data_IF_226848810845
#
_entry.id   IF_226848810845
#
_cell.length_a   1.000
_cell.length_b   1.000
_cell.length_c   1.000
_cell.angle_alpha   90.00
_cell.angle_beta   90.00
_cell.angle_gamma   90.00
#
_symmetry.space_group_name_H-M   'P 1'
#
loop_
_entity.id
_entity.type
_entity.pdbx_description
1 polymer ?
#
# COMPACT_ATOMS: atom_id res chain seq x y z
N UNK A 1 -7.56 15.85 -11.99
CA UNK A 1 -6.56 16.58 -11.07
C UNK A 1 -7.15 16.68 -9.90
N UNK A 2 -6.19 17.33 -8.84
CA UNK A 2 -6.14 17.10 -7.55
C UNK A 2 -6.78 18.43 -7.40
N UNK A 3 -7.76 18.36 -6.52
CA UNK A 3 -8.13 19.55 -5.58
C UNK A 3 -7.31 19.80 -4.09
N UNK A 4 -6.51 20.83 -4.12
CA UNK A 4 -6.04 21.24 -2.99
C UNK A 4 -7.06 20.80 -1.76
N UNK A 5 -8.28 21.06 -1.44
CA UNK A 5 -9.49 20.67 -0.49
C UNK A 5 -9.72 19.14 -0.22
N UNK A 6 -9.51 18.62 -1.42
CA UNK A 6 -9.65 17.24 -1.44
C UNK A 6 -9.09 16.27 -0.83
N UNK A 7 -9.58 15.18 0.63
CA UNK A 7 -9.68 15.08 1.59
C UNK A 7 -8.84 13.02 0.80
N UNK A 8 -7.70 12.87 1.20
CA UNK A 8 -7.27 11.90 0.99
C UNK A 8 -6.64 10.82 2.31
N UNK A 9 -6.35 9.55 1.90
CA UNK A 9 -5.69 8.53 2.65
C UNK A 9 -4.77 7.55 2.08
N UNK A 10 -3.65 7.30 2.30
CA UNK A 10 -2.79 6.09 1.96
C UNK A 10 -2.82 5.06 2.75
N UNK A 11 -2.76 4.11 1.68
CA UNK A 11 -3.46 2.07 1.96
C UNK A 11 -1.90 1.42 1.36
N UNK A 12 -1.58 1.32 2.01
CA UNK A 12 0.04 0.46 2.29
C UNK A 12 -0.26 -0.85 2.22
N UNK A 13 -0.11 -1.59 1.37
CA UNK A 13 0.00 -3.23 1.86
C UNK A 13 1.20 -3.30 1.53
N UNK A 14 1.98 -3.17 3.20
CA UNK A 14 3.81 -3.33 2.91
C UNK A 14 4.25 -4.86 2.46
N UNK A 15 3.99 -6.10 2.49
CA UNK A 15 4.43 -7.02 1.84
C UNK A 15 4.53 -6.96 0.05
N UNK A 16 3.67 -6.17 -0.39
CA UNK A 16 3.56 -5.84 -1.61
C UNK A 16 4.16 -4.84 -2.48
N UNK A 17 4.04 -3.52 -1.33
CA UNK A 17 5.37 -2.70 -1.84
C UNK A 17 6.56 -3.10 -1.78
N UNK A 18 6.94 -3.59 -1.04
CA UNK A 18 8.41 -4.11 -0.67
C UNK A 18 9.11 -5.01 -1.26
N UNK A 19 8.07 -6.12 -2.02
CA UNK A 19 8.03 -7.03 -3.27
C UNK A 19 8.24 -6.18 -4.30
N UNK A 20 7.41 -5.28 -4.45
CA UNK A 20 7.24 -4.35 -5.74
C UNK A 20 8.72 -3.25 -5.90
N UNK A 21 8.87 -2.87 -4.38
CA UNK A 21 10.06 -1.70 -4.80
C UNK A 21 11.71 -2.82 -4.90
N UNK A 22 11.69 -4.09 -4.42
CA UNK A 22 12.94 -5.42 -4.82
C UNK A 22 12.98 -5.45 -5.84
N UNK A 23 11.50 -5.88 -6.42
CA UNK A 23 11.88 -6.11 -8.61
C UNK A 23 12.22 -5.03 -9.22
N UNK A 24 11.76 -3.85 -8.52
CA UNK A 24 12.20 -2.64 -9.51
C UNK A 24 13.81 -2.45 -9.15
N UNK A 25 14.14 -2.83 -8.02
CA UNK A 25 15.91 -2.66 -8.13
C UNK A 25 16.12 -1.43 -6.88
N UNK A 26 15.38 -0.65 -5.91
CA UNK A 26 15.24 0.27 -5.29
C UNK A 26 14.76 -0.44 -3.56
N UNK A 27 14.81 0.60 -2.68
CA UNK A 27 14.44 0.67 -1.24
C UNK A 27 13.77 2.72 -1.47
N UNK A 28 12.78 2.15 -0.25
CA UNK A 28 12.05 2.92 -0.32
C UNK A 28 12.38 3.95 1.16
N UNK A 29 12.61 5.21 1.14
CA UNK A 29 12.28 6.40 1.87
C UNK A 29 11.10 6.86 2.35
N UNK A 30 10.65 6.18 3.02
CA UNK A 30 8.66 6.59 3.17
C UNK A 30 8.81 7.89 4.30
N UNK A 31 9.68 8.86 4.49
CA UNK A 31 9.64 10.00 5.01
C UNK A 31 9.52 10.83 3.82
N UNK A 32 10.30 10.54 2.32
CA UNK A 32 9.69 10.88 0.98
C UNK A 32 8.93 10.79 0.59
N UNK A 33 8.56 9.27 0.77
CA UNK A 33 6.86 8.43 0.20
C UNK A 33 5.55 9.52 0.63
N UNK A 34 6.12 9.89 1.98
CA UNK A 34 4.45 10.81 2.93
C UNK A 34 5.35 12.41 2.33
N UNK A 35 6.18 12.64 1.95
CA UNK A 35 6.52 14.18 1.26
C UNK A 35 5.81 14.38 -0.01
N UNK A 36 6.02 13.29 -0.40
CA UNK A 36 5.46 13.36 -2.60
C UNK A 36 3.91 13.42 -2.21
N UNK A 37 3.37 13.02 -1.48
CA UNK A 37 1.58 12.69 -1.21
C UNK A 37 1.05 14.27 -0.77
N UNK A 38 2.05 14.86 -0.33
CA UNK A 38 1.79 16.55 0.20
C UNK A 38 0.89 17.07 -0.79
N UNK A 39 0.98 17.07 -1.94
CA UNK A 39 0.29 17.98 -3.19
C UNK A 39 -0.80 17.05 -3.43
N UNK A 40 -1.27 16.19 -2.87
CA UNK A 40 -2.69 15.29 -3.29
C UNK A 40 -3.84 16.32 -2.37
N UNK A 41 -3.99 17.06 -1.60
CA UNK A 41 -4.66 17.59 -0.88
C UNK A 41 -4.23 17.42 0.81
N UNK A 42 -5.36 17.18 1.43
CA UNK A 42 -5.28 17.24 2.83
C UNK A 42 -5.18 15.67 3.12
N UNK A 43 -3.94 15.10 3.37
CA UNK A 43 -4.39 13.94 3.94
C UNK A 43 -4.53 13.29 5.28
N UNK A 44 -5.68 12.46 5.45
CA UNK A 44 -6.69 12.27 6.75
C UNK A 44 -5.15 11.03 7.77
N UNK A 45 -5.01 10.06 6.50
CA UNK A 45 -4.15 8.95 7.43
C UNK A 45 -3.38 8.34 6.46
N UNK A 46 -1.67 8.06 6.69
CA UNK A 46 -1.25 7.00 6.34
C UNK A 46 -0.51 5.76 6.91
N UNK A 47 -1.56 4.70 6.30
CA UNK A 47 -1.83 3.44 7.38
C UNK A 47 -0.91 2.32 6.80
N UNK A 48 0.29 1.64 7.58
CA UNK A 48 0.96 0.50 6.29
C UNK A 48 0.31 -0.62 7.06
N UNK A 49 0.33 -1.79 6.17
CA UNK A 49 0.39 -2.71 7.28
C UNK A 49 1.13 -3.87 6.55
N UNK A 50 1.37 -4.83 7.45
CA UNK A 50 2.24 -5.63 7.47
C UNK A 50 1.84 -7.11 8.57
N UNK A 51 1.74 -8.09 8.04
CA UNK A 51 2.42 -9.42 9.46
C UNK A 51 3.14 -9.30 9.79
N UNK A 52 3.34 -9.73 10.99
CA UNK A 52 4.22 -9.53 12.27
C UNK A 52 4.57 -10.98 12.88
N UNK A 53 5.65 -11.62 13.02
CA UNK A 53 5.71 -13.11 13.40
C UNK A 53 6.13 -12.58 15.71
N UNK A 54 5.72 -13.15 16.31
CA UNK A 54 5.85 -13.27 17.44
C UNK A 54 7.05 -13.34 17.61
N UNK A 55 7.56 -12.46 18.66
CA UNK A 55 8.84 -12.13 19.36
C UNK A 55 9.76 -11.92 18.43
N UNK A 56 9.57 -11.33 16.96
CA UNK A 56 10.88 -10.77 15.93
C UNK A 56 10.64 -9.27 16.39
N UNK A 57 11.16 -8.28 16.35
CA UNK A 57 11.32 -7.13 16.25
C UNK A 57 11.34 -6.62 14.69
N UNK A 58 10.84 -5.46 14.31
CA UNK A 58 10.77 -5.13 13.37
C UNK A 58 11.03 -3.63 13.32
N UNK A 59 12.47 -2.89 13.23
CA UNK A 59 12.68 -1.46 13.61
C UNK A 59 11.89 -0.57 12.32
N UNK A 60 11.67 -1.24 11.29
CA UNK A 60 11.00 -0.33 10.66
C UNK A 60 9.57 -0.04 11.05
N UNK A 61 8.85 -0.63 11.34
CA UNK A 61 7.30 -0.74 12.42
C UNK A 61 7.53 0.13 13.62
N UNK A 62 8.49 0.60 14.02
CA UNK A 62 8.73 1.75 15.19
C UNK A 62 9.40 2.88 14.31
N UNK A 63 9.83 2.88 13.70
CA UNK A 63 10.30 4.33 12.88
C UNK A 63 9.01 5.12 12.35
N UNK A 64 8.02 3.82 11.46
CA UNK A 64 7.19 4.59 11.09
C UNK A 64 5.87 4.65 11.82
N UNK A 65 5.82 4.32 12.85
CA UNK A 65 4.99 4.85 13.92
C UNK A 65 4.88 6.34 14.70
N UNK A 66 6.42 6.52 14.81
CA UNK A 66 6.70 7.57 15.26
C UNK A 66 7.31 8.90 14.09
N UNK A 67 6.71 8.43 12.79
CA UNK A 67 6.97 9.76 11.65
C UNK A 67 5.73 9.43 10.80
N UNK A 68 4.63 9.76 10.97
CA UNK A 68 3.42 10.01 10.52
C UNK A 68 2.79 9.00 9.90
N UNK A 69 3.00 7.68 10.43
CA UNK A 69 2.30 6.34 9.87
C UNK A 69 1.25 5.81 10.84
N UNK A 70 0.49 5.47 10.46
CA UNK A 70 -0.20 4.36 11.22
C UNK A 70 -0.03 2.99 10.97
N UNK A 71 0.37 2.57 11.75
CA UNK A 71 0.79 0.96 11.92
C UNK A 71 -0.20 -0.10 12.14
N UNK A 72 -0.86 -1.04 11.02
CA UNK A 72 -1.90 -1.97 11.66
C UNK A 72 -0.74 -3.36 11.23
N UNK A 73 -0.43 -3.96 12.52
CA UNK A 73 0.16 -5.29 12.25
C UNK A 73 -1.21 -6.42 12.49
N UNK A 74 -0.43 -7.46 11.57
CA UNK A 74 -1.03 -8.94 11.64
C UNK A 74 -0.18 -10.29 12.86
N UNK A 75 -0.46 -10.19 13.81
CA UNK A 75 0.18 -11.58 13.78
C UNK A 75 0.01 -12.78 13.42
N UNK A 76 0.94 -13.76 12.77
CA UNK A 76 1.14 -14.71 12.45
C UNK A 76 2.04 -15.59 13.16
N UNK A 77 1.91 -16.58 12.33
CA UNK A 77 2.96 -18.08 12.83
C UNK A 77 3.37 -18.53 11.86
N UNK A 78 4.92 -19.39 11.52
CA UNK A 78 5.29 -19.31 10.40
C UNK A 78 4.40 -20.86 10.22
N UNK A 79 4.06 -21.26 9.32
CA UNK A 79 3.78 -22.73 8.95
C UNK A 79 4.72 -23.58 7.89
N UNK A 80 4.80 -25.26 8.30
CA UNK A 80 5.23 -25.93 7.14
C UNK A 80 4.28 -25.77 6.33
N UNK A 81 4.60 -25.93 4.79
CA UNK A 81 3.65 -26.46 3.87
C UNK A 81 3.30 -27.98 3.36
N UNK A 82 2.56 -28.64 2.08
CA UNK A 82 2.85 -30.14 2.07
C UNK A 82 4.46 -30.57 1.53
N UNK A 83 5.05 -29.23 1.05
CA UNK A 83 5.89 -29.83 0.65
C UNK A 83 7.36 -29.58 1.72
N UNK A 84 7.08 -29.05 3.17
CA UNK A 84 8.16 -29.02 3.93
C UNK A 84 8.97 -27.59 3.64
N UNK A 85 8.46 -26.74 3.23
CA UNK A 85 8.81 -25.22 3.63
C UNK A 85 8.00 -24.34 4.56
N UNK A 86 8.91 -23.65 5.31
CA UNK A 86 8.58 -23.08 5.89
C UNK A 86 7.66 -21.54 5.14
N UNK A 87 6.37 -21.45 6.01
CA UNK A 87 5.65 -20.13 4.96
C UNK A 87 5.20 -19.48 5.73
N UNK A 88 4.89 -17.99 5.69
CA UNK A 88 4.04 -17.11 7.14
C UNK A 88 2.99 -16.43 6.15
N UNK A 89 1.91 -16.29 6.46
CA UNK A 89 0.56 -15.94 6.18
C UNK A 89 0.74 -14.21 5.57
N UNK A 90 0.71 -13.98 4.43
CA UNK A 90 1.10 -12.34 4.26
C UNK A 90 0.25 -11.35 3.97
N UNK A 91 -1.14 -12.25 3.53
CA UNK A 91 -2.41 -11.26 3.56
C UNK A 91 -2.77 -10.45 4.87
N UNK A 92 -2.74 -9.38 4.36
CA UNK A 92 -3.40 -8.12 5.10
C UNK A 92 -4.64 -7.66 4.51
N UNK A 93 -5.16 -8.27 3.55
CA UNK A 93 -6.39 -7.65 2.72
C UNK A 93 -7.33 -7.44 3.83
N UNK A 94 -7.97 -8.28 4.57
CA UNK A 94 -8.93 -7.93 5.42
C UNK A 94 -8.75 -6.46 6.12
N UNK A 95 -7.90 -6.47 7.19
CA UNK A 95 -7.55 -5.15 7.50
C UNK A 95 -7.55 -4.10 6.98
N UNK A 96 -6.85 -4.06 5.61
CA UNK A 96 -6.47 -2.92 5.21
C UNK A 96 -8.15 -2.59 4.23
N UNK A 97 -9.05 -3.59 4.14
CA UNK A 97 -10.65 -3.44 3.24
C UNK A 97 -11.27 -2.65 4.42
N UNK A 98 -11.49 -3.63 5.89
CA UNK A 98 -12.00 -2.97 6.80
C UNK A 98 -11.67 -1.61 7.51
N UNK A 99 -10.57 -0.92 7.22
CA UNK A 99 -10.46 0.48 7.61
C UNK A 99 -10.71 1.48 6.42
N UNK A 100 -10.53 0.92 5.25
CA UNK A 100 -10.66 1.79 3.79
C UNK A 100 -12.61 2.09 4.14
N UNK A 101 -12.73 0.83 4.21
CA UNK A 101 -14.71 1.09 4.10
C UNK A 101 -15.02 1.65 5.51
N UNK A 102 -14.17 2.12 6.94
CA UNK A 102 -14.25 2.86 7.98
C UNK A 102 -13.96 4.54 7.37
N UNK A 103 -13.02 4.43 6.41
CA UNK A 103 -12.81 5.65 6.18
C UNK A 103 -13.71 6.82 4.93
N UNK A 104 -14.19 5.88 3.95
CA UNK A 104 -14.67 5.70 2.99
C UNK A 104 -15.72 7.17 2.84
N UNK A 105 -16.34 7.33 3.68
CA UNK A 105 -17.57 8.76 4.15
C UNK A 105 -16.67 9.71 4.69
N UNK A 106 -15.38 9.49 5.06
CA UNK A 106 -14.02 10.58 5.31
C UNK A 106 -13.68 11.45 4.39
N UNK A 107 -12.89 10.40 3.20
CA UNK A 107 -12.34 10.56 1.97
C UNK A 107 -12.68 10.86 0.64
N UNK A 108 -12.03 11.95 -0.34
CA UNK A 108 -12.45 12.13 -1.54
C UNK A 108 -11.64 11.26 -2.31
N UNK A 109 -10.89 10.79 -1.85
CA UNK A 109 -9.60 9.89 -2.50
C UNK A 109 -8.96 8.92 -1.56
N UNK A 110 -8.89 7.85 -2.15
CA UNK A 110 -8.22 6.81 -1.71
C UNK A 110 -7.39 6.57 -2.49
N UNK A 111 -5.52 6.67 -2.14
CA UNK A 111 -4.23 5.83 -2.66
C UNK A 111 -4.09 4.71 -2.11
N UNK A 112 -3.95 3.27 -3.06
CA UNK A 112 -3.58 1.84 -2.84
C UNK A 112 -2.70 1.70 -3.13
N UNK A 113 -1.60 1.37 -2.15
CA UNK A 113 -0.27 0.68 -2.50
C UNK A 113 -0.36 -1.04 -2.86
N UNK A 114 -0.74 -1.59 -3.40
CA UNK A 114 -0.89 -2.37 -3.92
C UNK A 114 -1.55 -3.53 -5.05
N UNK A 115 -1.09 -4.61 -5.47
CA UNK A 115 -1.05 -5.28 -6.62
C UNK A 115 -2.42 -6.38 -6.45
N UNK A 116 -2.41 -6.42 -5.54
CA UNK A 116 -3.27 -7.94 -5.02
C UNK A 116 -4.63 -7.85 -5.98
N UNK A 117 -5.17 -8.28 -6.74
CA UNK A 117 -6.44 -8.57 -7.46
C UNK A 117 -7.19 -8.85 -6.33
N UNK A 118 -7.23 -9.51 -5.31
CA UNK A 118 -7.94 -9.45 -4.10
C UNK A 118 -8.30 -8.14 -3.47
N UNK A 119 -8.01 -7.29 -4.07
CA UNK A 119 -9.00 -5.62 -3.51
C UNK A 119 -9.71 -5.20 -4.35
N UNK A 120 -9.92 -5.62 -5.25
CA UNK A 120 -10.60 -5.41 -6.51
C UNK A 120 -12.39 -5.55 -5.92
N UNK A 121 -13.00 -5.84 -5.10
CA UNK A 121 -13.95 -5.80 -4.33
C UNK A 121 -14.07 -4.43 -3.70
N UNK A 122 -12.80 -4.34 -2.71
CA UNK A 122 -12.72 -3.27 -2.41
C UNK A 122 -12.58 -1.91 -2.81
N UNK A 123 -11.99 -2.08 -4.15
CA UNK A 123 -12.05 -0.73 -4.53
C UNK A 123 -13.56 -0.02 -5.61
N UNK A 124 -14.37 -1.23 -5.96
CA UNK A 124 -15.19 -1.09 -6.47
C UNK A 124 -16.24 -0.69 -4.94
N UNK A 125 -16.28 -0.95 -3.92
CA UNK A 125 -17.19 -0.70 -2.62
C UNK A 125 -16.86 0.81 -2.52
N UNK A 126 -15.52 1.69 -2.60
CA UNK A 126 -15.14 2.26 -2.30
C UNK A 126 -15.72 3.49 -3.43
N UNK A 127 -15.26 2.93 -4.79
CA UNK A 127 -16.05 3.66 -5.78
C UNK A 127 -17.68 4.05 -5.82
N UNK A 128 -18.28 3.22 -5.22
CA UNK A 128 -19.44 3.33 -4.78
C UNK A 128 -20.49 4.09 -3.80
N UNK A 129 -19.16 4.57 -3.39
CA UNK A 129 -19.62 5.50 -2.36
C UNK A 129 -18.81 6.99 -2.86
N UNK A 130 -18.32 7.16 -4.04
CA UNK A 130 -18.32 8.28 -4.57
C UNK A 130 -16.23 8.66 -4.20
N UNK A 131 -15.47 7.91 -3.84
CA UNK A 131 -14.25 7.75 -3.59
C UNK A 131 -13.61 7.53 -4.88
N UNK A 132 -13.18 8.10 -5.17
CA UNK A 132 -11.56 7.88 -6.75
C UNK A 132 -10.65 7.31 -5.64
N UNK A 133 -10.13 6.63 -6.85
CA UNK A 133 -8.74 5.15 -6.49
C UNK A 133 -7.73 5.34 -7.25
N UNK A 134 -6.46 6.01 -6.52
CA UNK A 134 -5.13 6.05 -7.37
C UNK A 134 -4.79 4.61 -6.71
N UNK A 135 -3.93 3.73 -7.83
CA UNK A 135 -2.98 2.66 -7.63
C UNK A 135 -2.09 3.06 -7.89
N UNK A 136 -1.13 2.14 -6.63
CA UNK A 136 0.53 2.25 -7.10
C UNK A 136 0.82 0.82 -7.30
N UNK A 137 1.24 0.20 -7.80
CA UNK A 137 2.03 -0.66 -8.41
C UNK A 137 3.24 -0.49 -9.62
N UNK A 138 3.53 -2.07 -10.34
CA UNK A 138 4.35 -1.64 -11.35
C UNK A 138 3.84 -2.56 -12.68
N UNK A 139 4.07 -2.62 -13.46
CA UNK A 139 3.85 -3.31 -14.83
C UNK A 139 5.71 -3.41 -15.29
N UNK A 140 6.14 -3.16 -14.87
CA UNK A 140 7.67 -2.67 -15.57
C UNK A 140 8.48 -4.05 -15.08
N UNK A 141 8.09 -4.88 -14.03
CA UNK A 141 8.71 -5.96 -13.81
C UNK A 141 7.95 -7.24 -14.26
N UNK A 142 8.74 -8.33 -14.71
CA UNK A 142 7.86 -9.63 -14.96
C UNK A 142 7.81 -10.96 -14.10
N UNK A 143 6.97 -11.14 -13.91
CA UNK A 143 5.53 -10.82 -14.15
C UNK A 143 5.40 -9.94 -13.50
N UNK A 144 4.45 -8.76 -14.50
CA UNK A 144 3.77 -7.91 -13.41
C UNK A 144 3.53 -8.07 -12.05
N UNK A 145 3.71 -7.21 -11.39
CA UNK A 145 3.21 -6.90 -9.56
C UNK A 145 1.84 -6.57 -9.53
N UNK A 146 1.33 -6.13 -10.73
CA UNK A 146 -0.60 -5.70 -10.50
C UNK A 146 -1.16 -6.80 -11.12
N UNK A 147 -2.30 -6.98 -10.70
CA UNK A 147 -3.40 -8.10 -11.42
C UNK A 147 -4.21 -7.15 -12.59
N UNK A 148 -4.73 -7.43 -13.84
CA UNK A 148 -5.03 -6.85 -14.72
C UNK A 148 -6.48 -6.15 -14.71
N UNK A 149 -7.30 -6.94 -13.80
CA UNK A 149 -8.45 -6.45 -12.83
C UNK A 149 -8.54 -5.55 -12.28
N UNK A 150 -7.50 -5.86 -11.34
CA UNK A 150 -7.67 -4.05 -10.36
C UNK A 150 -6.91 -3.29 -10.91
N UNK A 151 -6.22 -3.02 -11.89
CA UNK A 151 -5.71 -2.04 -13.05
C UNK A 151 -6.45 -1.54 -13.50
N UNK A 152 -7.68 -2.42 -14.16
CA UNK A 152 -8.84 -2.05 -15.04
C UNK A 152 -9.95 -1.07 -13.76
N UNK A 153 -9.90 -1.82 -12.82
CA UNK A 153 -10.76 -0.41 -11.51
C UNK A 153 -10.65 0.32 -11.06
N UNK A 154 -9.10 0.66 -10.97
CA UNK A 154 -8.81 1.95 -10.75
C UNK A 154 -9.02 2.87 -11.71
N UNK A 155 -9.04 4.24 -10.76
CA UNK A 155 -9.70 5.34 -11.63
C UNK A 155 -8.23 5.90 -11.96
N UNK A 156 -7.42 5.49 -11.09
CA UNK A 156 -5.78 6.42 -11.82
C UNK A 156 -4.58 5.25 -11.35
N UNK A 157 -4.17 4.90 -12.14
CA UNK A 157 -3.14 4.05 -12.06
C UNK A 157 -1.22 4.96 -12.09
N UNK A 158 -1.16 4.63 -11.05
CA UNK A 158 0.94 5.03 -11.11
C UNK A 158 1.54 4.31 -11.10
N UNK A 159 2.22 4.12 -12.00
CA UNK A 159 3.56 2.65 -11.78
C UNK A 159 4.81 3.58 -10.60
N UNK A 160 4.92 2.54 -9.80
CA UNK A 160 6.19 3.05 -8.81
C UNK A 160 7.57 3.43 -9.38
N UNK A 161 8.12 2.96 -10.34
CA UNK A 161 8.92 3.28 -11.02
C UNK A 161 8.62 4.45 -11.27
N UNK A 162 7.95 5.32 -11.20
CA UNK A 162 7.45 6.50 -12.12
C UNK A 162 8.26 7.87 -10.73
N UNK A 163 7.77 6.94 -9.63
CA UNK A 163 7.85 7.56 -8.38
C UNK A 163 9.64 7.47 -7.70
N UNK A 164 10.21 6.28 -8.15
CA UNK A 164 11.77 6.11 -7.69
C UNK A 164 12.48 7.06 -7.85
N UNK A 165 12.58 8.03 -8.76
CA UNK A 165 13.49 9.48 -8.35
C UNK A 165 13.26 10.03 -6.98
N UNK A 166 11.79 9.74 -6.70
CA UNK A 166 11.21 10.51 -5.21
C UNK A 166 11.17 10.21 -4.52
N UNK A 167 10.95 9.28 -4.04
CA UNK A 167 11.06 8.45 -2.84
C UNK A 167 12.41 7.35 -2.38
N UNK A 168 12.99 7.19 -3.46
CA UNK A 168 14.23 5.84 -3.32
C UNK A 168 15.02 6.76 -2.25
N UNK A 169 15.55 5.64 -1.57
CA UNK A 169 16.79 6.03 -0.51
C UNK A 169 17.92 6.68 -0.92
N UNK A 170 18.14 6.19 -2.26
CA UNK A 170 19.23 6.37 -2.90
C UNK A 170 18.87 7.34 -4.37
N UNK A 171 18.47 8.31 -4.30
CA UNK A 171 18.35 9.01 -5.47
C UNK A 171 19.98 9.72 -6.23
N UNK A 172 19.92 8.57 -7.33
CA UNK A 172 20.44 8.82 -8.17
C UNK A 172 20.34 9.01 -9.42
#
# INVERSE_FOLDING_TARGET
>A
MNSVSDRFALFIDGPNLSATARALGFDIDFRRLLREFHGYGRLLRATYYTPVIEGQENPLITWLDQNGYTVVTKATKEFVDASGRRKIKKSVNVELAVDAMDLAGYMDRMVLFSGDGGLRSLVQAVQRRGVRVTLVSTVASQPPMIAAELRRQADVFVDLRELRPRISRDPS
#
